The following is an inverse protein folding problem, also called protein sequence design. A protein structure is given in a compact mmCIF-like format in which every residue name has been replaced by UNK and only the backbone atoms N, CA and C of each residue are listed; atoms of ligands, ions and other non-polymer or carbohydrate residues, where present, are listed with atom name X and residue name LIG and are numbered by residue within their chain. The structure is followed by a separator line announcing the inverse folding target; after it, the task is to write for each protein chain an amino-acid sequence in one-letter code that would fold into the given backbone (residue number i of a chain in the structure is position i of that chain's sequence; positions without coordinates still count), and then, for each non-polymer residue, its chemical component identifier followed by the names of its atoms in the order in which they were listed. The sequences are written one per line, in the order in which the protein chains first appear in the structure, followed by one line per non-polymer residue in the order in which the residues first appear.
data_IF_295018059737
#
_entry.id   IF_295018059737
#
_cell.length_a   1.000
_cell.length_b   1.000
_cell.length_c   1.000
_cell.angle_alpha   90.00
_cell.angle_beta   90.00
_cell.angle_gamma   90.00
#
_symmetry.space_group_name_H-M   'P 1'
#
loop_
_entity.id
_entity.type
_entity.pdbx_description
1 polymer ?
#
# COMPACT_ATOMS: atom_id res chain seq x y z
N UNK A 1 3.01 8.92 -2.46
CA UNK A 1 2.79 8.96 -1.94
C UNK A 1 3.95 8.63 -0.60
N UNK A 2 3.14 8.39 0.75
CA UNK A 2 4.44 8.10 1.70
C UNK A 2 3.97 7.65 3.09
N UNK A 3 4.65 6.76 3.46
CA UNK A 3 4.37 5.11 4.75
C UNK A 3 5.63 5.71 5.86
N UNK A 4 4.22 6.18 7.19
CA UNK A 4 4.43 6.26 8.38
C UNK A 4 4.86 5.31 9.32
N UNK A 5 6.05 5.03 9.86
CA UNK A 5 6.26 4.26 10.98
C UNK A 5 5.45 5.04 12.25
N UNK A 6 4.47 4.30 12.82
CA UNK A 6 3.92 3.94 14.33
C UNK A 6 4.44 3.22 15.51
N UNK A 7 5.40 3.49 16.17
CA UNK A 7 5.56 2.77 17.50
C UNK A 7 4.43 2.77 18.70
N UNK A 8 4.23 1.56 18.58
CA UNK A 8 3.39 1.06 19.93
C UNK A 8 3.59 -0.05 20.77
N UNK A 9 2.94 -0.02 22.10
CA UNK A 9 3.54 -0.98 22.79
C UNK A 9 3.59 -2.62 22.56
N UNK A 10 2.86 -2.87 21.25
CA UNK A 10 2.01 -4.12 20.51
C UNK A 10 3.15 -4.44 19.38
N UNK A 11 4.10 -2.85 19.05
CA UNK A 11 4.25 -3.18 18.13
C UNK A 11 4.38 -2.40 16.93
N UNK A 12 5.43 -2.14 15.69
CA UNK A 12 5.17 -1.54 14.74
C UNK A 12 3.77 -1.29 13.79
N UNK A 13 3.54 -0.53 13.97
CA UNK A 13 2.05 -0.14 13.15
C UNK A 13 2.42 1.03 11.67
N UNK A 14 1.99 0.66 10.41
CA UNK A 14 2.01 1.40 9.15
C UNK A 14 1.05 1.89 8.31
N UNK A 15 1.34 3.53 8.43
CA UNK A 15 0.06 4.06 7.07
C UNK A 15 0.64 5.05 6.08
N UNK A 16 -0.22 4.52 5.37
CA UNK A 16 -0.08 4.96 4.19
C UNK A 16 -0.73 6.25 3.40
N UNK A 17 0.00 6.75 3.17
CA UNK A 17 -0.63 8.83 2.62
C UNK A 17 -0.37 8.82 1.31
N UNK A 18 -1.49 9.51 0.81
CA UNK A 18 -1.48 9.78 -0.90
C UNK A 18 -0.72 10.89 -0.59
N UNK A 19 -0.70 11.63 -1.86
CA UNK A 19 0.44 13.18 -2.28
C UNK A 19 -0.17 14.06 -1.45
N UNK A 20 -1.13 14.35 -0.99
CA UNK A 20 -1.98 15.41 -0.32
C UNK A 20 -1.97 14.70 1.34
N UNK A 21 -1.71 14.01 2.23
CA UNK A 21 -1.15 13.56 2.94
C UNK A 21 -2.59 12.66 3.77
N UNK A 22 -3.13 12.42 3.39
CA UNK A 22 -4.73 11.94 3.58
C UNK A 22 -3.97 10.62 3.12
N UNK A 23 -4.93 9.71 4.21
CA UNK A 23 -4.84 8.25 4.57
C UNK A 23 -5.23 7.08 3.22
N UNK A 24 -4.74 6.76 2.50
CA UNK A 24 -5.17 5.63 1.70
C UNK A 24 -5.74 4.13 2.43
N UNK A 25 -7.45 4.49 2.98
CA UNK A 25 -8.18 3.79 3.67
C UNK A 25 -7.86 2.57 3.06
N UNK A 26 -8.10 1.87 1.91
CA UNK A 26 -8.35 0.82 1.58
C UNK A 26 -6.57 -0.30 2.06
N UNK A 27 -5.87 0.44 1.70
CA UNK A 27 -4.56 0.14 2.74
C UNK A 27 -4.01 -0.26 4.01
N UNK A 28 -4.69 1.18 4.57
CA UNK A 28 -4.84 1.42 5.98
C UNK A 28 -5.75 0.21 6.69
N UNK A 29 -6.94 -0.63 5.87
CA UNK A 29 -7.62 -1.15 6.62
C UNK A 29 -7.21 -2.79 6.76
N UNK A 30 -6.22 -3.10 5.50
CA UNK A 30 -5.68 -4.14 5.22
C UNK A 30 -4.21 -4.49 6.38
N UNK A 31 -3.66 -3.27 6.21
CA UNK A 31 -2.54 -3.16 6.73
C UNK A 31 -2.91 -3.56 8.52
N UNK A 32 -4.08 -2.89 9.32
CA UNK A 32 -4.20 -2.84 10.48
C UNK A 32 -4.52 -4.72 10.88
N UNK A 33 -5.46 -5.03 9.76
CA UNK A 33 -5.67 -6.46 9.59
C UNK A 33 -5.34 -7.32 9.68
N UNK A 34 -4.03 -7.43 8.89
CA UNK A 34 -2.05 -7.99 9.15
C UNK A 34 -2.03 -7.82 10.58
N UNK A 35 -1.72 -7.03 11.16
CA UNK A 35 -1.82 -6.17 12.57
C UNK A 35 -2.61 -6.82 13.60
N UNK A 36 -3.45 -6.97 13.21
CA UNK A 36 -4.29 -7.50 14.23
C UNK A 36 -4.61 -9.38 14.22
N UNK A 37 -3.95 -10.09 13.20
CA UNK A 37 -3.66 -11.26 13.36
C UNK A 37 -2.49 -12.02 13.44
N UNK A 38 -1.84 -11.13 13.86
CA UNK A 38 -0.60 -11.10 14.47
C UNK A 38 1.01 -11.78 13.88
N UNK A 39 0.15 -11.17 12.22
CA UNK A 39 1.98 -11.57 11.25
C UNK A 39 3.21 -10.98 11.36
N UNK A 40 3.96 -11.34 11.17
CA UNK A 40 5.50 -10.99 11.67
C UNK A 40 6.31 -9.73 10.99
N UNK A 41 6.33 -8.31 12.12
CA UNK A 41 6.52 -6.97 11.36
C UNK A 41 7.71 -7.20 10.22
N UNK A 42 8.01 -7.59 9.54
CA UNK A 42 9.24 -8.06 7.90
C UNK A 42 7.98 -8.40 7.05
N UNK A 43 6.84 -9.08 7.61
CA UNK A 43 5.47 -9.40 6.54
C UNK A 43 5.09 -8.11 6.24
N UNK A 44 4.25 -7.74 7.40
CA UNK A 44 3.69 -6.22 7.43
C UNK A 44 4.78 -5.12 6.44
N UNK A 45 6.06 -5.09 6.69
CA UNK A 45 6.76 -3.87 6.12
C UNK A 45 6.47 -4.28 4.88
N UNK A 46 6.72 -5.42 4.42
CA UNK A 46 6.53 -6.01 2.56
C UNK A 46 5.69 -6.05 1.82
N UNK A 47 4.52 -5.91 3.06
CA UNK A 47 3.07 -5.68 2.13
C UNK A 47 2.44 -4.03 2.26
N UNK A 48 3.51 -3.05 2.82
CA UNK A 48 3.11 -1.58 2.89
C UNK A 48 3.85 -1.50 2.15
N UNK A 49 4.89 -1.70 1.69
CA UNK A 49 6.09 -1.53 0.27
C UNK A 49 5.49 -1.57 -0.67
N UNK A 50 4.68 -2.88 -1.13
CA UNK A 50 3.75 -3.70 -1.92
C UNK A 50 2.83 -2.55 -2.45
N UNK A 51 1.96 -2.27 -1.14
CA UNK A 51 0.61 -1.35 -0.94
C UNK A 51 0.72 -0.11 -1.50
N UNK A 52 1.58 0.43 -0.92
CA UNK A 52 2.45 1.86 -1.73
C UNK A 52 2.70 2.07 -3.27
N UNK A 53 3.62 1.19 -3.55
CA UNK A 53 3.76 0.64 -4.85
C UNK A 53 2.65 0.84 -6.43
N UNK A 54 1.57 0.10 -5.74
CA UNK A 54 0.49 -0.75 -6.41
C UNK A 54 -0.73 0.63 -5.92
N UNK A 55 -0.72 1.68 -5.04
CA UNK A 55 -1.57 2.87 -5.33
C UNK A 55 -0.92 4.22 -5.80
N UNK A 56 0.46 4.28 -5.83
CA UNK A 56 1.22 5.21 -6.46
C UNK A 56 0.97 4.67 -7.90
N UNK A 57 1.01 3.58 -8.62
CA UNK A 57 0.82 3.41 -9.99
C UNK A 57 -0.88 3.32 -10.12
N UNK A 58 -1.79 2.96 -9.46
CA UNK A 58 -3.37 3.84 -9.48
C UNK A 58 -3.34 4.77 -9.57
N UNK A 59 -2.78 5.47 -9.27
CA UNK A 59 -2.68 7.15 -8.95
C UNK A 59 -2.23 7.90 -10.01
N UNK A 60 -1.24 7.27 -10.45
CA UNK A 60 -0.31 7.55 -11.73
C UNK A 60 -1.98 7.55 -12.79
N UNK A 61 -1.95 6.54 -12.97
CA UNK A 61 -2.51 5.81 -13.88
C UNK A 61 -4.16 6.44 -13.94
N UNK A 62 -4.70 7.21 -12.96
CA UNK A 62 -6.38 7.78 -12.67
C UNK A 62 -6.85 6.64 -12.46
N UNK A 63 -6.84 5.44 -11.86
CA UNK A 63 -7.18 3.88 -11.82
C UNK A 63 -8.25 4.06 -10.79
N UNK A 64 -9.51 4.14 -10.56
CA UNK A 64 -9.98 3.73 -9.11
C UNK A 64 -9.66 1.80 -8.63
N UNK A 65 -8.80 1.48 -7.46
CA UNK A 65 -8.85 0.45 -7.55
C UNK A 65 -9.83 -0.75 -7.54
N UNK A 66 -11.45 -0.11 -7.21
CA UNK A 66 -12.48 -0.58 -7.25
C UNK A 66 -12.79 -1.18 -9.04
N UNK A 67 -12.25 -0.43 -9.52
CA UNK A 67 -12.25 -0.42 -11.35
C UNK A 67 -11.68 -1.31 -11.60
N UNK A 68 -10.31 -1.90 -11.16
CA UNK A 68 -9.34 -2.79 -11.50
C UNK A 68 -9.67 -4.02 -12.70
N UNK A 69 -8.79 -4.39 -13.83
CA UNK A 69 -9.13 -5.66 -14.12
C UNK A 69 -7.81 -5.77 -14.75
N UNK A 70 -8.00 -7.21 -15.54
CA UNK A 70 -6.37 -8.38 -15.81
C UNK A 70 -5.47 -7.03 -16.49
N UNK A 71 -6.23 -6.17 -17.35
CA UNK A 71 -4.94 -5.06 -18.24
C UNK A 71 -4.23 -4.49 -17.05
N UNK A 72 -5.63 -3.74 -16.18
CA UNK A 72 -4.25 -2.98 -15.07
C UNK A 72 -2.97 -3.57 -14.51
N UNK A 73 -3.72 -4.94 -13.84
CA UNK A 73 -2.28 -5.80 -13.36
C UNK A 73 -1.40 -5.80 -14.16
N UNK A 74 -1.07 -6.65 -15.63
CA UNK A 74 -0.75 -6.33 -16.85
C UNK A 74 0.41 -4.82 -16.88
N UNK A 75 -0.72 -4.06 -16.53
CA UNK A 75 0.29 -2.78 -16.55
C UNK A 75 1.15 -2.77 -15.01
N UNK A 76 0.72 -2.67 -14.28
CA UNK A 76 1.08 -2.62 -12.51
C UNK A 76 2.52 -3.24 -13.06
N UNK A 77 2.75 -4.72 -13.65
CA UNK A 77 4.10 -5.80 -13.44
C UNK A 77 4.95 -4.67 -14.42
N UNK A 78 4.39 -4.17 -15.47
CA UNK A 78 5.12 -3.39 -16.60
C UNK A 78 5.76 -1.95 -16.04
N UNK A 79 4.84 -1.65 -14.88
CA UNK A 79 5.47 -0.10 -14.22
C UNK A 79 6.06 -0.64 -13.50
N UNK A 80 6.62 -1.61 -12.81
CA UNK A 80 7.22 -2.34 -11.54
C UNK A 80 8.65 -2.21 -12.38
N UNK A 81 8.98 -2.54 -13.49
CA UNK A 81 10.30 -3.02 -14.16
C UNK A 81 10.92 -1.40 -14.18
N UNK A 82 10.12 -0.07 -14.03
CA UNK A 82 10.82 0.79 -14.54
C UNK A 82 9.70 1.82 -13.42
N UNK A 83 9.75 1.81 -12.34
CA UNK A 83 9.11 2.72 -11.27
C UNK A 83 9.72 3.79 -11.35
N UNK A 84 8.85 5.13 -11.68
CA UNK A 84 9.95 6.54 -12.23
C UNK A 84 11.04 6.83 -11.50
#
# INVERSE_FOLDING_TARGET
MKVIEIGSDEGKRYMLLNREGEPVIPAMKYLKYLFNIGRAENTIKSYEYHLKLYFEFLEVEKIDYQQINLHTFSSFIGWLRSPF
#
